data_IF_898936586524
#
_entry.id   IF_898936586524
#
_cell.length_a   1.000
_cell.length_b   1.000
_cell.length_c   1.000
_cell.angle_alpha   90.00
_cell.angle_beta   90.00
_cell.angle_gamma   90.00
#
_symmetry.space_group_name_H-M   'P 1'
#
loop_
_entity.id
_entity.type
_entity.pdbx_description
1 polymer ?
#
# COMPACT_ATOMS: atom_id res chain seq x y z
N UNK A 1 -29.10 48.93 -49.53
CA UNK A 1 -29.63 48.16 -48.45
C UNK A 1 -28.07 48.06 -47.51
N UNK A 2 -27.86 48.43 -46.12
CA UNK A 2 -28.71 48.41 -44.76
C UNK A 2 -28.58 46.92 -44.35
N UNK A 3 -28.62 46.81 -43.10
CA UNK A 3 -27.20 47.59 -42.28
C UNK A 3 -26.99 45.79 -41.80
N UNK A 4 -26.03 45.66 -40.77
CA UNK A 4 -26.22 46.96 -39.29
C UNK A 4 -24.56 46.17 -38.28
N UNK A 5 -23.89 46.68 -38.36
CA UNK A 5 -23.29 47.11 -36.88
C UNK A 5 -21.93 46.04 -37.02
N UNK A 6 -21.21 46.10 -35.72
CA UNK A 6 -21.11 46.76 -34.58
C UNK A 6 -19.12 46.60 -34.13
N UNK A 7 -18.91 47.93 -33.84
CA UNK A 7 -18.02 48.72 -32.93
C UNK A 7 -17.05 47.93 -32.57
N UNK A 8 -15.78 48.08 -33.04
CA UNK A 8 -14.73 49.26 -32.48
C UNK A 8 -14.47 48.47 -31.00
N UNK A 9 -13.11 48.62 -30.85
CA UNK A 9 -11.31 49.25 -31.16
C UNK A 9 -12.11 50.31 -30.20
N UNK A 10 -11.01 50.15 -28.97
CA UNK A 10 -10.19 51.02 -28.68
C UNK A 10 -8.86 50.36 -28.06
N UNK A 11 -7.40 49.76 -28.31
CA UNK A 11 -6.96 50.81 -27.69
C UNK A 11 -5.57 51.10 -26.42
N UNK A 12 -4.97 50.58 -26.82
CA UNK A 12 -3.41 51.13 -25.78
C UNK A 12 -3.29 51.41 -24.54
N UNK A 13 -2.69 50.44 -23.78
CA UNK A 13 -1.98 51.41 -23.11
C UNK A 13 -0.46 50.24 -22.95
N UNK A 14 0.54 50.32 -22.96
CA UNK A 14 1.74 49.72 -22.31
C UNK A 14 2.32 51.10 -21.35
N UNK A 15 2.54 50.31 -20.21
CA UNK A 15 3.52 50.62 -19.32
C UNK A 15 4.03 49.76 -18.64
N UNK A 16 5.57 50.35 -18.58
CA UNK A 16 6.34 49.22 -17.57
C UNK A 16 6.25 50.47 -15.44
N UNK A 17 7.05 49.32 -15.13
CA UNK A 17 6.96 49.70 -13.53
C UNK A 17 6.94 48.39 -12.67
N UNK A 18 8.46 47.99 -12.31
CA UNK A 18 9.55 48.12 -11.71
C UNK A 18 8.91 48.85 -10.15
N UNK A 19 9.50 47.49 -9.77
CA UNK A 19 10.27 47.53 -7.99
C UNK A 19 8.76 47.76 -7.01
N UNK A 20 8.22 46.22 -6.77
CA UNK A 20 7.36 46.53 -4.81
C UNK A 20 7.89 45.14 -4.46
N UNK A 21 8.74 45.65 -3.25
CA UNK A 21 8.78 44.10 -2.29
C UNK A 21 8.00 44.22 -0.73
N UNK A 22 7.35 43.54 -0.74
CA UNK A 22 6.70 42.99 0.36
C UNK A 22 7.77 42.46 0.98
N UNK A 23 7.97 42.82 2.36
CA UNK A 23 8.90 41.78 2.99
C UNK A 23 7.60 41.07 3.90
N UNK A 24 8.65 39.55 4.39
CA UNK A 24 8.39 38.36 5.14
C UNK A 24 6.72 37.65 4.50
N UNK A 25 6.51 36.34 5.06
CA UNK A 25 5.26 35.80 5.19
C UNK A 25 4.57 34.80 3.96
N UNK A 26 5.72 34.11 3.04
CA UNK A 26 5.01 33.28 2.55
C UNK A 26 5.61 31.58 2.37
N UNK A 27 5.43 30.59 2.37
CA UNK A 27 6.20 29.53 2.44
C UNK A 27 6.82 29.18 1.36
N UNK A 28 7.98 29.31 0.89
CA UNK A 28 8.75 28.67 -0.16
C UNK A 28 8.72 27.62 -0.58
N UNK A 29 7.89 26.56 -0.58
CA UNK A 29 7.61 25.23 -0.95
C UNK A 29 7.79 25.12 -2.42
N UNK A 30 9.03 25.70 -3.35
CA UNK A 30 9.17 26.18 -4.69
C UNK A 30 10.20 24.86 -5.03
N UNK A 31 9.03 23.89 -4.71
CA UNK A 31 9.71 22.36 -4.93
C UNK A 31 8.48 21.23 -5.23
N UNK A 32 8.25 21.23 -6.32
CA UNK A 32 7.57 20.07 -6.62
C UNK A 32 8.52 19.07 -6.62
N UNK A 33 8.62 18.20 -5.35
CA UNK A 33 9.02 16.98 -5.16
C UNK A 33 8.62 15.96 -6.54
N UNK A 34 9.01 16.45 -7.24
CA UNK A 34 9.45 14.77 -8.01
C UNK A 34 9.64 13.49 -7.23
N UNK A 35 8.84 12.95 -6.61
CA UNK A 35 8.55 11.37 -5.57
C UNK A 35 9.43 10.70 -6.50
N UNK A 36 11.20 10.47 -6.43
CA UNK A 36 11.59 9.47 -7.22
C UNK A 36 10.97 8.32 -6.79
N UNK A 37 10.37 7.48 -7.40
CA UNK A 37 9.61 6.47 -7.18
C UNK A 37 11.35 5.12 -6.57
N UNK A 38 11.08 5.00 -5.81
CA UNK A 38 12.22 4.35 -4.90
C UNK A 38 12.33 3.12 -6.07
N UNK A 39 13.44 2.65 -5.88
CA UNK A 39 13.48 1.60 -6.58
C UNK A 39 13.28 0.23 -5.53
N UNK A 40 12.88 -0.22 -4.95
CA UNK A 40 11.54 -0.80 -4.14
C UNK A 40 10.17 -0.85 -3.49
N UNK A 41 10.09 0.81 -4.32
CA UNK A 41 7.83 1.31 -4.63
C UNK A 41 7.91 -0.24 -5.47
N UNK A 42 6.14 -0.85 -4.77
CA UNK A 42 5.55 -1.62 -5.28
C UNK A 42 4.29 -1.18 -5.98
N UNK A 43 4.18 -1.44 -6.75
CA UNK A 43 2.16 -1.58 -7.39
C UNK A 43 1.60 -1.47 -6.43
N UNK A 44 0.18 -0.35 -5.94
CA UNK A 44 -0.35 -0.03 -5.51
C UNK A 44 -2.12 -0.50 -5.84
N UNK A 45 -2.01 -1.73 -6.41
CA UNK A 45 -3.24 -1.66 -7.76
C UNK A 45 -4.31 -2.59 -7.26
N UNK A 46 -4.15 -3.30 -5.94
CA UNK A 46 -5.37 -4.15 -4.87
C UNK A 46 -4.49 -5.60 -5.39
N UNK A 47 -3.80 -5.62 -5.97
CA UNK A 47 -3.41 -7.24 -6.36
C UNK A 47 -2.18 -8.00 -5.41
N UNK A 48 -2.18 -9.00 -4.59
CA UNK A 48 -1.23 -9.48 -4.32
C UNK A 48 -0.47 -10.25 -4.61
N UNK A 49 0.57 -9.65 -5.58
CA UNK A 49 1.34 -10.51 -6.11
C UNK A 49 3.14 -10.88 -5.61
N UNK A 50 3.99 -10.87 -6.01
CA UNK A 50 5.26 -11.84 -5.74
C UNK A 50 5.54 -10.65 -4.90
N UNK A 51 5.91 -9.73 -5.34
CA UNK A 51 6.01 -8.13 -4.83
C UNK A 51 5.64 -7.56 -3.75
N UNK A 52 4.44 -8.24 -3.51
CA UNK A 52 3.78 -7.49 -2.35
C UNK A 52 3.91 -8.36 -1.19
N UNK A 53 4.20 -9.83 -1.51
CA UNK A 53 4.38 -10.95 -0.69
C UNK A 53 5.90 -10.48 0.28
N UNK A 54 7.08 -10.03 -1.21
CA UNK A 54 8.33 -9.69 -0.77
C UNK A 54 8.29 -8.15 0.23
N UNK A 55 7.76 -7.36 -0.22
CA UNK A 55 7.21 -6.08 0.79
C UNK A 55 6.69 -6.14 1.38
N UNK A 56 5.84 -7.32 2.25
CA UNK A 56 5.51 -7.73 3.48
C UNK A 56 6.39 -7.87 4.86
N UNK A 57 7.20 -8.85 3.81
CA UNK A 57 8.97 -9.79 4.56
C UNK A 57 10.08 -8.34 5.02
N UNK A 58 10.36 -7.57 3.67
CA UNK A 58 10.94 -6.61 4.06
C UNK A 58 10.14 -6.16 5.17
N UNK A 59 8.73 -5.22 5.26
CA UNK A 59 8.01 -4.63 6.34
C UNK A 59 8.06 -5.31 7.00
N UNK A 60 7.67 -6.61 8.03
CA UNK A 60 7.85 -7.08 9.12
C UNK A 60 9.57 -6.95 9.63
N UNK A 61 10.40 -7.15 8.86
CA UNK A 61 11.66 -6.89 9.14
C UNK A 61 12.25 -5.80 9.81
N UNK A 62 11.49 -4.54 8.74
CA UNK A 62 12.09 -3.12 9.58
C UNK A 62 10.97 -2.46 10.87
N UNK A 63 9.68 -3.47 10.87
CA UNK A 63 9.07 -3.25 12.13
C UNK A 63 9.22 -4.11 13.24
N UNK A 64 10.03 -5.24 13.52
CA UNK A 64 10.57 -6.41 13.98
C UNK A 64 11.75 -6.94 13.76
N UNK A 65 12.59 -5.89 13.70
CA UNK A 65 14.02 -6.29 13.49
C UNK A 65 14.54 -8.01 14.15
N UNK A 66 13.94 -8.57 14.86
CA UNK A 66 14.18 -9.99 15.73
C UNK A 66 13.34 -10.70 14.63
N UNK A 67 12.51 -10.46 13.83
CA UNK A 67 11.72 -11.47 12.88
C UNK A 67 12.77 -12.06 12.17
N UNK A 68 13.73 -11.47 11.31
CA UNK A 68 15.09 -12.03 10.50
C UNK A 68 14.05 -12.76 9.34
N UNK A 69 13.18 -12.39 9.09
CA UNK A 69 12.35 -13.42 7.64
C UNK A 69 13.03 -13.24 6.77
N UNK A 70 13.39 -14.37 5.51
CA UNK A 70 13.99 -14.54 4.52
C UNK A 70 13.21 -13.28 3.47
N UNK A 71 13.40 -13.00 2.83
CA UNK A 71 13.02 -12.29 1.78
C UNK A 71 13.38 -12.55 0.22
N UNK A 72 12.06 -13.95 0.04
CA UNK A 72 11.86 -14.86 -0.97
C UNK A 72 10.81 -14.14 -1.65
N UNK A 73 9.66 -13.76 -1.74
CA UNK A 73 8.66 -13.29 -2.33
C UNK A 73 7.65 -14.06 -2.36
N UNK A 74 7.90 -15.17 -1.44
CA UNK A 74 6.44 -16.62 -0.96
C UNK A 74 6.03 -16.41 0.49
N UNK A 75 4.60 -16.61 0.33
CA UNK A 75 4.18 -16.66 1.68
C UNK A 75 3.72 -18.04 2.37
N UNK A 76 4.38 -18.51 2.64
CA UNK A 76 4.87 -20.35 2.63
C UNK A 76 3.39 -21.19 3.38
N UNK A 77 3.61 -22.26 2.69
CA UNK A 77 2.63 -23.17 3.39
C UNK A 77 1.68 -23.04 3.96
N UNK A 78 0.42 -22.24 2.84
CA UNK A 78 -0.82 -21.42 2.96
C UNK A 78 -1.84 -22.46 2.04
N UNK A 79 -2.87 -23.08 3.21
CA UNK A 79 -4.11 -23.50 2.76
C UNK A 79 -4.38 -23.28 1.38
N UNK A 80 -4.56 -23.93 0.50
CA UNK A 80 -5.18 -23.70 -1.15
C UNK A 80 -6.23 -23.06 -1.43
N UNK A 81 -7.38 -23.24 -0.30
CA UNK A 81 -8.97 -23.15 0.10
C UNK A 81 -8.60 -21.77 -0.58
N UNK A 82 -7.97 -20.88 0.23
CA UNK A 82 -7.97 -18.96 0.05
C UNK A 82 -7.14 -18.85 -1.06
N UNK A 83 -6.71 -19.16 -2.00
CA UNK A 83 -6.32 -18.99 -3.41
C UNK A 83 -7.83 -18.84 -4.25
N UNK A 84 -8.59 -19.62 -4.34
CA UNK A 84 -9.82 -19.63 -5.21
C UNK A 84 -11.21 -18.93 -4.30
N UNK A 85 -10.83 -18.63 -3.03
CA UNK A 85 -11.67 -17.43 -1.92
C UNK A 85 -11.16 -16.31 -2.11
N UNK A 86 -9.92 -15.74 -2.13
CA UNK A 86 -9.70 -14.44 -2.48
C UNK A 86 -9.04 -14.27 -3.89
N UNK A 87 -9.85 -13.92 -4.74
CA UNK A 87 -9.03 -13.78 -6.54
C UNK A 87 -8.03 -12.33 -6.61
N UNK A 88 -8.21 -11.54 -5.12
CA UNK A 88 -6.71 -10.55 -5.11
C UNK A 88 -5.27 -11.25 -4.97
N UNK A 89 -5.02 -12.74 -4.93
CA UNK A 89 -4.34 -13.51 -4.18
C UNK A 89 -3.40 -14.12 -5.86
N UNK A 90 -3.22 -13.06 -6.26
CA UNK A 90 -2.52 -13.41 -7.76
C UNK A 90 -1.45 -14.22 -8.02
N UNK A 91 -0.27 -13.94 -6.80
CA UNK A 91 1.24 -14.59 -6.97
C UNK A 91 1.92 -14.62 -5.78
N UNK A 92 3.21 -14.88 -5.23
CA UNK A 92 3.70 -14.93 -4.01
C UNK A 92 2.88 -15.81 -3.22
N UNK A 93 2.60 -17.06 -3.33
CA UNK A 93 1.79 -17.47 -2.19
C UNK A 93 2.26 -19.77 -2.18
N UNK A 94 2.32 -20.09 -1.28
CA UNK A 94 2.97 -21.58 -1.67
C UNK A 94 1.05 -22.33 -1.19
N UNK A 95 0.57 -22.69 -1.88
CA UNK A 95 -0.71 -23.49 -1.77
C UNK A 95 -0.55 -24.62 -1.64
N UNK A 96 -0.52 -25.44 -0.22
CA UNK A 96 -0.59 -26.78 0.25
C UNK A 96 -2.44 -27.33 0.34
N UNK A 97 -2.65 -28.37 0.34
CA UNK A 97 -3.68 -28.75 1.18
C UNK A 97 -3.75 -28.66 2.73
N UNK A 98 -5.24 -28.86 3.05
CA UNK A 98 -5.74 -28.01 4.25
C UNK A 98 -4.49 -28.99 5.48
N UNK A 99 -4.49 -30.05 5.83
CA UNK A 99 -3.68 -30.89 6.54
C UNK A 99 -2.70 -31.06 6.56
N UNK A 100 -1.67 -30.59 5.35
CA UNK A 100 -0.02 -30.21 5.12
C UNK A 100 0.04 -28.84 5.51
N UNK A 101 -0.77 -28.08 6.07
CA UNK A 101 -0.50 -26.65 6.02
C UNK A 101 0.12 -25.86 7.06
N UNK A 102 1.59 -26.06 7.00
CA UNK A 102 2.58 -25.74 8.23
C UNK A 102 2.38 -24.16 8.37
N UNK A 103 2.11 -23.32 7.74
CA UNK A 103 2.12 -21.43 7.99
C UNK A 103 3.55 -21.36 7.46
N UNK A 104 3.34 -19.67 7.49
CA UNK A 104 4.07 -18.64 7.21
C UNK A 104 4.48 -18.24 8.26
N UNK A 105 5.61 -17.96 8.71
CA UNK A 105 6.36 -16.68 9.64
C UNK A 105 6.21 -15.48 9.41
N UNK A 106 6.35 -15.05 7.51
CA UNK A 106 5.48 -13.89 7.61
C UNK A 106 4.37 -13.28 8.01
N UNK A 107 3.48 -14.32 8.07
CA UNK A 107 2.14 -14.04 8.54
C UNK A 107 1.99 -13.98 9.80
N UNK A 108 2.44 -15.26 10.95
CA UNK A 108 2.61 -14.93 12.35
C UNK A 108 3.36 -13.83 12.82
N UNK A 109 4.22 -12.66 11.73
CA UNK A 109 4.71 -11.24 12.53
C UNK A 109 3.57 -10.70 11.98
N UNK A 110 2.70 -10.39 10.71
CA UNK A 110 1.69 -9.67 9.96
C UNK A 110 0.76 -9.56 11.60
N UNK A 111 0.55 -11.33 11.50
CA UNK A 111 -0.98 -10.99 13.09
C UNK A 111 -0.10 -10.31 14.03
N UNK A 112 1.36 -10.30 14.58
CA UNK A 112 1.67 -9.50 15.64
C UNK A 112 1.45 -7.84 15.30
N UNK A 113 1.69 -7.51 14.44
CA UNK A 113 1.42 -5.92 14.01
C UNK A 113 0.49 -5.81 14.05
N UNK A 114 -0.70 -6.18 13.34
CA UNK A 114 -2.34 -6.15 13.24
C UNK A 114 -2.52 -5.99 14.59
N UNK A 115 -2.32 -6.68 15.91
CA UNK A 115 -2.60 -7.26 17.36
C UNK A 115 -2.12 -6.73 18.19
N UNK A 116 -2.27 -5.50 18.49
CA UNK A 116 -1.25 -4.37 19.42
C UNK A 116 -0.91 -5.95 20.99
N UNK A 117 -1.87 -6.13 21.29
CA UNK A 117 -1.81 -7.48 22.27
C UNK A 117 -0.63 -8.50 22.55
N UNK A 118 -0.68 -8.49 20.62
CA UNK A 118 0.57 -9.82 20.47
C UNK A 118 1.65 -9.51 20.19
N UNK A 119 2.21 -8.02 20.47
CA UNK A 119 3.34 -7.72 19.94
C UNK A 119 4.59 -8.11 20.75
N UNK A 120 4.26 -8.35 22.19
CA UNK A 120 5.12 -9.02 22.87
C UNK A 120 5.45 -10.49 22.80
N UNK A 121 4.14 -10.98 22.41
CA UNK A 121 4.48 -12.39 22.68
C UNK A 121 5.27 -12.89 21.48
N UNK A 122 6.39 -14.20 21.57
CA UNK A 122 7.25 -14.96 20.82
C UNK A 122 6.94 -15.51 19.57
N UNK A 123 6.97 -15.56 18.33
CA UNK A 123 6.58 -16.74 17.64
C UNK A 123 6.16 -17.64 17.87
N UNK A 124 4.59 -17.67 17.65
CA UNK A 124 3.63 -18.39 18.89
C UNK A 124 3.57 -20.01 18.36
N UNK A 125 4.09 -20.56 17.84
CA UNK A 125 4.17 -22.13 17.99
C UNK A 125 4.15 -22.77 16.65
N UNK A 126 3.52 -22.84 16.01
CA UNK A 126 3.12 -23.19 14.38
C UNK A 126 3.27 -22.17 13.71
N UNK A 127 3.60 -22.05 12.42
CA UNK A 127 3.49 -20.46 11.68
C UNK A 127 1.93 -20.47 11.50
N UNK A 128 1.54 -19.10 11.28
CA UNK A 128 0.16 -18.86 10.94
C UNK A 128 0.16 -19.14 9.72
N UNK A 129 -1.38 -19.57 9.58
CA UNK A 129 -2.12 -19.33 8.12
C UNK A 129 -2.83 -18.27 8.16
N UNK A 130 -2.79 -17.94 6.64
CA UNK A 130 -4.10 -16.62 6.36
C UNK A 130 -5.03 -17.14 6.25
N UNK A 131 -5.86 -17.01 6.94
CA UNK A 131 -7.25 -16.93 6.89
C UNK A 131 -8.28 -15.71 7.14
N UNK A 132 -9.56 -16.30 6.72
CA UNK A 132 -10.25 -14.81 7.19
C UNK A 132 -10.50 -14.03 8.24
N UNK A 133 -10.41 -14.63 9.54
CA UNK A 133 -9.59 -14.25 10.65
C UNK A 133 -8.66 -12.52 10.63
N UNK A 134 -6.96 -13.33 9.45
CA UNK A 134 -6.17 -12.52 9.31
C UNK A 134 -6.45 -11.67 8.39
N UNK A 135 -7.54 -11.68 7.09
CA UNK A 135 -8.11 -10.60 6.07
C UNK A 135 -9.06 -9.81 6.88
N UNK A 136 -10.09 -10.20 8.24
CA UNK A 136 -10.68 -9.30 8.68
C UNK A 136 -9.65 -8.34 9.88
N UNK A 137 -8.46 -8.95 9.90
CA UNK A 137 -7.36 -7.96 10.95
C UNK A 137 -7.24 -6.80 10.29
N UNK A 138 -6.51 -7.22 8.87
CA UNK A 138 -6.50 -6.06 7.90
C UNK A 138 -7.47 -5.49 7.14
N UNK A 139 -8.11 -5.71 7.15
CA UNK A 139 -9.33 -5.12 6.72
C UNK A 139 -9.68 -4.13 7.99
N UNK A 140 -9.77 -4.94 9.68
CA UNK A 140 -10.25 -3.43 10.38
C UNK A 140 -8.72 -2.36 10.69
N UNK A 141 -8.35 -2.87 10.31
CA UNK A 141 -6.90 -2.39 10.57
C UNK A 141 -6.73 -0.86 9.02
N UNK A 142 -7.04 -0.93 8.52
CA UNK A 142 -7.70 0.16 7.08
C UNK A 142 -8.64 0.62 7.19
N UNK A 143 -9.95 0.45 8.27
CA UNK A 143 -11.11 0.45 8.52
C UNK A 143 -11.80 -0.13 7.33
N UNK A 144 -11.68 -0.81 6.32
CA UNK A 144 -12.33 -1.35 5.33
C UNK A 144 -12.96 -3.20 5.99
N UNK A 145 -14.39 -3.40 5.26
CA UNK A 145 -14.84 -5.02 5.07
C UNK A 145 -15.29 -5.48 4.05
N UNK A 146 -14.32 -5.85 4.00
CA UNK A 146 -14.76 -7.21 2.18
C UNK A 146 -14.96 -8.40 3.07
N UNK A 147 -15.63 -8.56 3.69
CA UNK A 147 -16.97 -10.19 3.85
C UNK A 147 -16.14 -11.14 4.72
N UNK A 148 -14.32 -10.88 4.71
CA UNK A 148 -13.46 -12.08 5.48
C UNK A 148 -12.81 -12.41 3.86
N UNK A 149 -13.18 -12.26 2.47
CA UNK A 149 -12.41 -12.40 1.86
C UNK A 149 -11.70 -11.17 0.86
N UNK A 150 -10.51 -11.23 0.25
CA UNK A 150 -10.01 -9.98 -0.49
C UNK A 150 -10.63 -10.59 -1.97
N UNK A 151 -11.11 -9.51 -2.60
CA UNK A 151 -11.50 -9.93 -3.69
C UNK A 151 -10.65 -9.55 -5.00
N UNK A 152 -10.56 -8.87 -6.29
CA UNK A 152 -9.51 -8.53 -7.34
C UNK A 152 -9.66 -7.59 -8.46
N UNK A 153 -9.59 -6.32 -7.90
CA UNK A 153 -9.00 -5.62 -7.17
C UNK A 153 -9.66 -6.17 -5.28
N UNK A 154 -8.36 -5.83 -4.27
CA UNK A 154 -9.02 -5.16 -3.05
C UNK A 154 -9.03 -3.72 -2.66
N UNK A 155 -9.38 -3.40 -2.11
CA UNK A 155 -9.00 -2.19 -1.22
C UNK A 155 -7.99 -1.88 0.04
N UNK A 156 -8.55 -3.54 0.64
CA UNK A 156 -7.49 -4.20 1.73
C UNK A 156 -5.82 -4.52 1.27
N UNK A 157 -5.57 -4.92 -0.06
CA UNK A 157 -4.92 -5.05 -0.17
C UNK A 157 -3.70 -3.88 -0.63
N UNK A 158 -4.99 -2.98 -1.65
CA UNK A 158 -4.37 -1.17 -1.97
C UNK A 158 -3.54 -0.51 -0.91
N UNK A 159 -4.37 -0.90 0.67
CA UNK A 159 -3.91 -0.12 1.77
C UNK A 159 -2.49 -0.97 2.17
N UNK A 160 -2.33 -2.28 2.16
CA UNK A 160 -1.17 -2.91 2.15
C UNK A 160 -0.31 -2.59 1.66
N UNK A 161 -0.54 -2.55 0.04
CA UNK A 161 0.40 -2.07 -0.72
C UNK A 161 1.27 -0.76 -0.85
N UNK A 162 -0.14 0.47 -0.35
CA UNK A 162 0.59 1.52 0.20
C UNK A 162 1.45 1.89 1.89
N UNK A 163 0.74 1.05 2.40
CA UNK A 163 1.74 1.15 4.00
C UNK A 163 3.06 0.50 4.03
N UNK A 164 3.24 -0.47 2.99
CA UNK A 164 4.41 -1.11 2.17
C UNK A 164 5.49 -0.47 1.79
N UNK A 165 4.96 0.09 1.15
CA UNK A 165 5.97 1.94 0.54
C UNK A 165 6.28 2.97 1.29
N UNK A 166 5.38 3.08 2.23
CA UNK A 166 6.18 4.35 3.54
C UNK A 166 7.10 3.23 4.09
N UNK A 167 7.26 1.95 4.22
CA UNK A 167 8.22 1.63 5.19
C UNK A 167 10.00 1.04 4.39
N UNK A 168 9.51 0.48 3.22
CA UNK A 168 10.37 -0.31 2.59
C UNK A 168 10.49 0.71 1.22
N UNK A 169 9.46 1.43 0.87
CA UNK A 169 10.18 2.12 -0.55
C UNK A 169 10.94 3.12 -0.19
#
# INVERSE_FOLDING_TARGET
MSLESANLSRRKLLKAGAIGVPAAGLAAFGSTLVTATSANAISADGWWGEETSAGLQRFMNAMFPQANLVVDGVISSQISKYAYKCPGLVGGWEWVPREEAQGSPTISWMTKWLVPAKRDEGPSGRPAIFASLQIWWLGKHYGIYEGGVLPGPSQIIQGLQNEINQYVG
#
